data_IF_072046509471
#
_entry.id   IF_072046509471
#
_cell.length_a   1.000
_cell.length_b   1.000
_cell.length_c   1.000
_cell.angle_alpha   90.00
_cell.angle_beta   90.00
_cell.angle_gamma   90.00
#
_symmetry.space_group_name_H-M   'P 1'
#
loop_
_entity.id
_entity.type
_entity.pdbx_description
1 polymer ?
#
# COMPACT_ATOMS: atom_id res chain seq x y z
N UNK A 1 1.72 25.18 36.94
CA UNK A 1 2.64 25.16 35.64
C UNK A 1 3.73 23.97 36.17
N UNK A 2 3.93 22.77 35.91
CA UNK A 2 4.47 21.54 35.92
C UNK A 2 5.40 21.80 34.95
N UNK A 3 6.83 21.86 34.10
CA UNK A 3 7.27 21.88 33.17
C UNK A 3 7.50 20.46 33.09
N UNK A 4 6.75 20.02 32.32
CA UNK A 4 7.25 18.40 31.55
C UNK A 4 8.98 18.29 30.67
N UNK A 5 9.69 17.84 31.91
CA UNK A 5 10.73 17.72 31.61
C UNK A 5 11.45 16.37 30.61
N UNK A 6 10.63 16.22 30.01
CA UNK A 6 11.46 15.56 28.15
C UNK A 6 9.79 15.99 27.60
N UNK A 7 10.86 16.15 26.50
CA UNK A 7 10.29 16.94 25.08
C UNK A 7 9.63 15.59 24.97
N UNK A 8 8.44 15.67 24.25
CA UNK A 8 7.83 14.38 23.93
C UNK A 8 8.05 13.74 22.79
N UNK A 9 9.20 13.24 22.89
CA UNK A 9 9.60 12.23 21.96
C UNK A 9 8.32 11.26 22.10
N UNK A 10 8.09 10.76 20.81
CA UNK A 10 6.90 10.38 20.90
C UNK A 10 7.19 8.91 21.45
N UNK A 11 6.69 8.32 22.36
CA UNK A 11 7.40 6.75 23.35
C UNK A 11 6.81 5.67 22.39
N UNK A 12 6.17 6.02 21.71
CA UNK A 12 5.40 4.96 20.48
C UNK A 12 5.09 6.05 19.22
N UNK A 13 5.83 6.04 18.52
CA UNK A 13 5.71 6.94 16.69
C UNK A 13 4.70 5.87 16.15
N UNK A 14 3.79 6.47 15.35
CA UNK A 14 3.53 5.84 14.45
C UNK A 14 3.67 5.83 12.88
N UNK A 15 4.38 6.71 12.45
CA UNK A 15 4.90 6.92 11.27
C UNK A 15 5.98 7.73 11.58
N UNK A 16 7.15 7.58 10.67
CA UNK A 16 8.40 8.23 10.65
C UNK A 16 8.88 9.07 9.41
N UNK A 17 8.95 9.85 8.77
CA UNK A 17 9.65 10.38 7.53
C UNK A 17 10.80 10.61 7.39
N UNK A 18 11.69 9.74 6.63
CA UNK A 18 12.70 10.31 5.80
C UNK A 18 13.29 10.82 4.96
N UNK A 19 13.93 11.49 4.27
CA UNK A 19 14.27 11.77 2.98
C UNK A 19 13.91 11.17 1.75
N UNK A 20 14.64 9.43 2.15
CA UNK A 20 14.39 8.90 1.32
C UNK A 20 13.01 7.60 1.52
N UNK A 21 12.22 7.44 2.85
CA UNK A 21 11.09 6.72 3.11
C UNK A 21 10.30 6.89 4.00
N UNK A 22 9.34 6.38 3.60
CA UNK A 22 8.01 6.57 4.94
C UNK A 22 8.08 5.51 5.62
N UNK A 23 8.59 5.41 6.99
CA UNK A 23 8.22 4.19 7.34
C UNK A 23 6.87 4.16 8.74
N UNK A 24 6.67 3.37 8.84
CA UNK A 24 4.81 3.22 9.69
C UNK A 24 4.67 1.63 10.50
N UNK A 25 3.75 2.29 11.83
CA UNK A 25 3.18 0.67 12.06
C UNK A 25 1.85 0.82 11.69
N UNK A 26 1.67 -0.48 11.64
CA UNK A 26 0.00 -0.16 11.54
C UNK A 26 -0.81 -1.42 11.74
N UNK A 27 -2.02 -1.70 12.03
CA UNK A 27 -2.22 -3.35 12.54
C UNK A 27 -2.31 -4.02 11.02
N UNK A 28 -1.99 -5.29 10.75
CA UNK A 28 -1.95 -6.36 10.10
C UNK A 28 -2.30 -7.54 10.54
N UNK A 29 -2.61 -8.80 9.40
CA UNK A 29 -2.87 -9.78 9.44
C UNK A 29 -1.59 -10.60 9.45
N UNK A 30 -1.37 -11.33 10.31
CA UNK A 30 0.15 -11.93 10.32
C UNK A 30 0.11 -12.98 9.46
N UNK A 31 -0.76 -14.29 9.06
CA UNK A 31 -0.98 -14.93 7.81
C UNK A 31 -0.69 -14.34 6.38
N UNK A 32 -1.10 -12.64 6.17
CA UNK A 32 -0.63 -12.34 4.72
C UNK A 32 0.68 -11.75 4.70
N UNK A 33 1.34 -11.47 6.07
CA UNK A 33 2.93 -11.39 5.55
C UNK A 33 3.56 -13.01 5.94
N UNK A 34 3.47 -13.68 6.75
CA UNK A 34 4.03 -15.34 6.48
C UNK A 34 3.57 -15.51 4.69
N UNK A 35 2.61 -15.48 4.56
CA UNK A 35 2.62 -15.79 3.03
C UNK A 35 3.53 -15.14 2.12
N UNK A 36 3.72 -14.11 2.21
CA UNK A 36 4.36 -13.21 1.17
C UNK A 36 6.49 -13.57 1.69
N UNK A 37 6.61 -14.00 2.64
CA UNK A 37 7.12 -14.71 2.94
C UNK A 37 7.88 -15.83 2.60
N UNK A 38 6.49 -16.97 2.50
CA UNK A 38 6.65 -17.82 1.65
C UNK A 38 7.11 -17.83 0.36
N UNK A 39 6.33 -16.97 -0.48
CA UNK A 39 6.61 -16.54 -1.61
C UNK A 39 7.69 -15.83 -1.93
N UNK A 40 8.59 -15.43 -1.39
CA UNK A 40 10.04 -14.42 -1.47
C UNK A 40 10.19 -14.36 -0.27
N UNK A 41 11.01 -15.07 0.66
CA UNK A 41 12.18 -14.58 1.74
C UNK A 41 12.63 -13.48 1.81
N UNK A 42 12.17 -12.84 2.85
CA UNK A 42 12.18 -11.34 3.09
C UNK A 42 11.07 -10.66 2.31
N UNK A 43 9.94 -10.95 1.28
CA UNK A 43 9.04 -10.51 1.14
C UNK A 43 8.41 -9.60 2.25
N UNK A 44 8.37 -10.46 3.36
CA UNK A 44 7.37 -10.56 4.33
C UNK A 44 7.78 -9.40 5.42
N UNK A 45 9.67 -9.30 5.30
CA UNK A 45 9.69 -8.41 6.32
C UNK A 45 9.64 -6.65 5.72
N UNK A 46 10.00 -6.57 4.35
CA UNK A 46 9.87 -5.39 3.46
C UNK A 46 8.20 -4.74 3.41
N UNK A 47 7.08 -5.88 3.40
CA UNK A 47 6.02 -5.23 4.07
C UNK A 47 5.61 -4.44 5.72
N UNK A 48 6.35 -5.13 6.39
CA UNK A 48 6.61 -4.52 7.97
C UNK A 48 7.71 -3.59 7.77
N UNK A 49 7.84 -3.22 6.81
CA UNK A 49 9.00 -2.06 6.72
C UNK A 49 10.35 -1.86 8.07
N UNK A 50 10.51 -3.28 7.42
CA UNK A 50 12.22 -3.73 8.00
C UNK A 50 12.55 -3.78 6.65
N UNK A 51 12.99 -3.00 6.53
CA UNK A 51 13.84 -2.78 4.81
C UNK A 51 15.13 -3.88 4.85
N UNK A 52 15.74 -3.21 5.71
CA UNK A 52 17.21 -3.69 5.79
C UNK A 52 17.04 -5.58 5.97
N UNK A 53 16.61 -6.39 6.58
CA UNK A 53 16.53 -7.27 6.98
C UNK A 53 15.59 -8.11 5.87
N UNK A 54 14.72 -7.26 5.19
CA UNK A 54 13.80 -8.14 3.88
C UNK A 54 14.69 -7.79 2.98
N UNK A 55 15.58 -6.92 2.84
CA UNK A 55 16.70 -6.69 1.76
C UNK A 55 17.40 -7.80 1.46
N UNK A 56 18.24 -7.74 2.76
CA UNK A 56 19.28 -9.13 3.32
C UNK A 56 18.95 -10.58 2.63
N UNK A 57 17.50 -10.45 2.98
CA UNK A 57 16.68 -11.87 3.35
C UNK A 57 16.48 -11.87 1.47
N UNK A 58 15.97 -11.04 0.79
CA UNK A 58 15.75 -10.96 -0.66
C UNK A 58 16.91 -11.93 -1.34
N UNK A 59 17.97 -10.77 -1.45
CA UNK A 59 19.24 -11.14 -2.17
C UNK A 59 19.73 -12.66 -1.54
N UNK A 60 19.58 -12.96 -0.43
CA UNK A 60 19.90 -14.39 0.12
C UNK A 60 19.56 -14.96 -0.34
N UNK A 61 18.44 -15.24 -0.64
CA UNK A 61 16.68 -16.43 -1.63
C UNK A 61 17.11 -16.28 -2.45
N UNK A 62 17.55 -14.93 -4.11
CA UNK A 62 18.44 -15.07 -4.73
C UNK A 62 19.52 -15.92 -4.97
N UNK A 63 20.39 -15.98 -4.28
CA UNK A 63 21.90 -16.76 -4.16
C UNK A 63 21.24 -17.96 -3.84
N UNK A 64 20.76 -18.24 -2.72
CA UNK A 64 20.73 -19.98 -2.15
C UNK A 64 19.86 -20.57 -3.16
N UNK A 65 18.30 -20.07 -4.21
CA UNK A 65 17.59 -20.30 -4.60
C UNK A 65 18.62 -20.87 -6.09
N UNK A 66 19.37 -20.32 -6.40
CA UNK A 66 19.76 -20.42 -7.79
C UNK A 66 21.42 -21.42 -7.98
N UNK A 67 21.50 -21.65 -6.39
CA UNK A 67 22.96 -22.32 -6.14
C UNK A 67 22.02 -23.95 -5.34
N UNK A 68 21.12 -23.88 -4.72
CA UNK A 68 19.89 -24.74 -4.82
C UNK A 68 19.54 -26.11 -6.43
N UNK A 69 19.50 -24.89 -7.08
CA UNK A 69 18.46 -25.44 -8.13
C UNK A 69 17.02 -25.49 -7.71
N UNK A 70 16.36 -24.71 -6.89
CA UNK A 70 15.13 -25.30 -6.42
C UNK A 70 13.87 -24.82 -7.15
N UNK A 71 14.19 -23.77 -8.32
CA UNK A 71 13.15 -23.60 -8.93
C UNK A 71 12.91 -24.78 -9.90
N UNK A 72 14.38 -25.01 -10.49
CA UNK A 72 13.96 -26.16 -11.65
C UNK A 72 13.44 -27.58 -11.07
N UNK A 73 13.59 -28.08 -9.85
CA UNK A 73 13.70 -28.62 -9.37
C UNK A 73 11.91 -28.48 -8.82
N UNK A 74 11.72 -27.53 -8.58
CA UNK A 74 9.75 -27.47 -8.26
C UNK A 74 9.65 -27.52 -9.91
N UNK A 75 10.31 -26.74 -10.70
CA UNK A 75 9.78 -27.24 -12.06
C UNK A 75 9.03 -28.72 -12.43
N UNK A 76 10.34 -29.29 -12.49
CA UNK A 76 10.28 -31.01 -12.71
C UNK A 76 9.58 -31.95 -11.96
N UNK A 77 9.07 -31.21 -10.57
CA UNK A 77 8.46 -32.13 -9.85
C UNK A 77 6.93 -31.82 -9.83
N UNK A 78 6.61 -30.52 -10.61
CA UNK A 78 5.43 -30.45 -10.85
C UNK A 78 4.61 -31.07 -11.97
N UNK A 79 5.79 -31.46 -12.95
CA UNK A 79 5.34 -31.94 -14.06
C UNK A 79 5.36 -33.71 -14.21
N UNK A 80 5.71 -33.90 -12.69
CA UNK A 80 5.56 -35.33 -12.50
C UNK A 80 6.91 -35.88 -12.80
N UNK A 81 8.12 -35.58 -12.55
CA UNK A 81 9.60 -35.54 -13.16
C UNK A 81 10.58 -35.83 -11.63
N UNK A 82 9.93 -36.63 -10.97
CA UNK A 82 10.57 -36.40 -9.64
C UNK A 82 11.85 -36.95 -9.80
N UNK A 83 12.54 -37.81 -10.63
CA UNK A 83 13.58 -38.20 -10.77
C UNK A 83 14.72 -37.25 -10.91
N UNK A 84 14.47 -36.23 -11.93
CA UNK A 84 15.06 -35.28 -12.53
C UNK A 84 14.75 -34.43 -11.68
N UNK A 85 13.99 -34.31 -11.05
CA UNK A 85 14.27 -33.19 -9.71
C UNK A 85 15.14 -33.17 -8.67
N UNK A 86 15.06 -34.71 -7.87
CA UNK A 86 16.25 -34.78 -7.51
C UNK A 86 17.67 -35.02 -7.54
N UNK A 87 17.69 -35.24 -9.12
CA UNK A 87 18.94 -35.33 -9.59
C UNK A 87 19.65 -33.82 -9.63
N UNK A 88 18.71 -32.84 -10.31
CA UNK A 88 19.01 -31.43 -10.54
C UNK A 88 19.31 -30.87 -9.06
N UNK A 89 18.54 -30.93 -7.31
CA UNK A 89 18.92 -30.38 -6.74
C UNK A 89 19.81 -30.41 -5.83
N UNK A 90 20.81 -29.38 -5.60
CA UNK A 90 21.76 -29.24 -4.46
C UNK A 90 21.49 -29.70 -3.26
N UNK A 91 21.71 -30.85 -2.29
CA UNK A 91 21.11 -30.47 -1.31
C UNK A 91 21.63 -30.31 -0.12
N UNK A 92 22.70 -30.13 -0.57
CA UNK A 92 23.83 -29.03 0.73
C UNK A 92 23.16 -27.61 0.92
N UNK A 93 23.10 -26.97 -0.42
CA UNK A 93 22.00 -25.46 -0.51
C UNK A 93 20.84 -25.33 0.04
N UNK A 94 19.93 -26.60 -0.50
CA UNK A 94 18.93 -26.83 -0.31
C UNK A 94 18.10 -27.45 0.68
N UNK A 95 19.42 -27.66 2.25
CA UNK A 95 19.39 -28.22 3.43
C UNK A 95 19.07 -26.76 4.29
N UNK A 96 20.34 -26.04 3.77
CA UNK A 96 20.60 -24.67 3.73
C UNK A 96 19.44 -23.57 4.02
N UNK A 97 18.92 -23.82 2.72
CA UNK A 97 17.62 -23.04 2.58
C UNK A 97 16.36 -23.56 3.28
N UNK A 98 16.35 -24.38 3.70
CA UNK A 98 15.16 -24.90 4.37
C UNK A 98 14.82 -24.34 5.68
N UNK A 99 16.10 -24.32 6.47
CA UNK A 99 16.12 -23.21 7.83
C UNK A 99 15.35 -22.06 7.84
N UNK A 100 16.53 -21.60 7.02
CA UNK A 100 16.49 -20.30 6.70
C UNK A 100 15.12 -20.16 6.61
N UNK A 101 14.14 -20.74 5.34
CA UNK A 101 13.00 -20.53 4.86
C UNK A 101 11.88 -20.58 5.81
N UNK A 102 12.03 -21.73 6.62
CA UNK A 102 11.22 -21.74 7.97
C UNK A 102 11.10 -20.42 8.93
N UNK A 103 12.52 -20.18 9.04
CA UNK A 103 12.83 -19.28 10.28
C UNK A 103 12.15 -17.79 9.87
N UNK A 104 12.38 -17.42 8.42
CA UNK A 104 12.26 -16.08 7.92
C UNK A 104 9.99 -16.41 8.06
N UNK A 105 9.34 -16.80 7.60
CA UNK A 105 8.01 -17.26 8.37
C UNK A 105 7.83 -17.02 9.23
N UNK A 106 8.34 -18.03 10.48
CA UNK A 106 8.04 -17.51 11.69
C UNK A 106 8.66 -16.32 12.41
N UNK A 107 9.37 -15.70 11.97
CA UNK A 107 9.68 -14.60 11.84
C UNK A 107 8.71 -13.37 12.04
N UNK A 108 8.43 -13.30 10.73
CA UNK A 108 7.24 -12.61 10.02
C UNK A 108 5.99 -12.76 10.48
N UNK A 109 5.60 -13.71 11.42
CA UNK A 109 4.62 -13.82 12.25
C UNK A 109 4.60 -13.30 13.37
N UNK A 110 5.77 -13.87 14.31
CA UNK A 110 5.94 -13.41 15.20
C UNK A 110 6.45 -11.74 15.66
N UNK A 111 7.04 -11.35 14.72
CA UNK A 111 7.10 -9.80 14.76
C UNK A 111 5.84 -9.11 14.05
N UNK A 112 4.74 -9.58 13.30
CA UNK A 112 3.84 -8.57 12.96
C UNK A 112 2.80 -8.99 14.13
N UNK A 113 2.99 -9.94 15.27
CA UNK A 113 2.11 -9.64 15.99
C UNK A 113 2.53 -8.48 17.00
N UNK A 114 3.67 -8.61 17.36
CA UNK A 114 4.59 -7.55 18.20
C UNK A 114 4.39 -5.69 17.37
N UNK A 115 4.40 -5.64 16.53
CA UNK A 115 4.14 -4.70 15.76
C UNK A 115 2.38 -4.42 16.11
N UNK A 116 2.06 -5.21 15.84
CA UNK A 116 0.26 -4.94 16.04
C UNK A 116 -0.08 -4.42 17.85
N UNK A 117 0.41 -4.89 18.38
CA UNK A 117 0.67 -4.40 20.05
C UNK A 117 0.93 -2.98 19.98
N UNK A 118 1.91 -2.58 19.04
CA UNK A 118 2.60 -1.11 19.63
C UNK A 118 1.93 -0.16 18.21
N UNK A 119 0.80 -1.18 16.96
CA UNK A 119 0.19 0.14 16.56
C UNK A 119 -0.91 0.24 17.10
N UNK A 120 -1.62 -0.63 17.82
CA UNK A 120 -2.78 -0.13 19.02
C UNK A 120 -2.51 1.12 19.93
N UNK A 121 -1.20 0.52 20.37
CA UNK A 121 -0.95 1.92 21.52
C UNK A 121 -0.60 3.14 20.81
N UNK A 122 -0.21 3.00 19.41
CA UNK A 122 0.38 4.48 19.07
C UNK A 122 -1.08 5.02 18.30
N UNK A 123 -2.50 4.04 18.91
CA UNK A 123 -3.29 5.05 18.25
C UNK A 123 -4.01 5.37 19.27
N UNK A 124 -4.21 4.84 20.40
CA UNK A 124 -4.49 5.27 21.68
C UNK A 124 -3.74 6.77 21.73
N UNK A 125 -2.60 6.82 22.16
CA UNK A 125 -1.87 7.60 22.36
C UNK A 125 -1.78 9.12 21.46
N UNK A 126 -2.25 8.97 20.37
CA UNK A 126 -2.68 9.99 19.24
C UNK A 126 -1.43 10.68 18.59
N UNK A 127 -0.24 10.16 18.62
CA UNK A 127 1.17 10.19 17.99
C UNK A 127 1.07 10.87 17.22
N UNK A 128 1.64 12.19 17.25
CA UNK A 128 1.85 12.73 15.98
C UNK A 128 2.49 12.87 14.97
N UNK A 129 2.31 12.92 13.95
CA UNK A 129 2.80 12.29 12.33
C UNK A 129 3.18 13.92 11.67
N UNK A 130 4.61 13.52 11.34
CA UNK A 130 4.99 14.94 10.73
C UNK A 130 4.83 14.61 8.80
N UNK A 131 3.70 15.55 8.12
CA UNK A 131 3.88 15.61 7.00
C UNK A 131 4.93 15.42 5.92
N UNK A 132 5.72 15.95 5.87
CA UNK A 132 6.69 16.59 5.53
C UNK A 132 8.23 16.50 5.87
N UNK A 133 9.44 16.01 5.07
CA UNK A 133 10.53 15.56 5.55
C UNK A 133 11.76 16.67 4.43
N UNK A 134 11.91 17.24 4.46
CA UNK A 134 12.80 17.80 3.41
C UNK A 134 14.47 17.89 3.78
N UNK A 135 15.25 17.30 2.73
CA UNK A 135 17.17 17.69 2.93
C UNK A 135 17.32 17.68 1.59
N UNK A 136 18.88 17.96 1.75
CA UNK A 136 19.40 18.60 0.61
C UNK A 136 19.66 17.43 -0.39
N UNK A 137 19.55 16.33 -0.68
CA UNK A 137 19.22 15.21 -1.85
C UNK A 137 18.02 15.09 -1.40
N UNK A 138 16.96 14.54 -1.07
CA UNK A 138 15.05 14.33 -1.85
C UNK A 138 14.65 15.18 -0.29
N UNK A 139 13.40 15.45 -0.97
CA UNK A 139 11.81 15.77 -0.64
C UNK A 139 11.01 14.63 -0.75
N UNK A 140 10.15 14.35 1.21
CA UNK A 140 9.47 12.91 1.45
C UNK A 140 7.98 13.90 1.89
N UNK A 141 7.12 13.44 1.43
CA UNK A 141 5.98 14.15 2.06
C UNK A 141 4.95 12.78 1.84
N UNK A 142 3.82 13.50 3.21
CA UNK A 142 3.02 12.59 2.92
C UNK A 142 1.93 13.23 1.95
N UNK A 143 1.02 12.16 1.16
CA UNK A 143 -0.44 12.90 -0.05
C UNK A 143 -1.03 11.60 -0.28
N UNK A 144 -2.32 12.03 -0.32
CA UNK A 144 -3.36 11.35 -0.76
C UNK A 144 -3.03 11.17 -2.41
N UNK A 145 -2.77 9.45 -2.48
CA UNK A 145 -2.63 9.08 -4.16
C UNK A 145 -3.47 7.88 -4.12
N UNK A 146 -4.09 7.91 -5.43
CA UNK A 146 -4.69 6.27 -6.19
C UNK A 146 -3.74 5.46 -6.09
N UNK A 147 -4.16 4.32 -4.95
CA UNK A 147 -3.20 3.13 -5.52
C UNK A 147 -3.20 2.09 -6.04
N UNK A 148 -3.93 2.46 -7.23
CA UNK A 148 -4.20 1.47 -8.46
C UNK A 148 -3.06 1.88 -9.00
N UNK A 149 -2.53 3.31 -9.22
CA UNK A 149 -1.48 4.06 -9.85
C UNK A 149 -0.14 3.49 -9.56
N UNK A 150 0.13 3.20 -7.83
CA UNK A 150 1.66 2.59 -8.18
C UNK A 150 1.11 0.89 -8.33
N UNK A 151 -0.10 0.20 -7.98
CA UNK A 151 0.17 -0.92 -8.90
C UNK A 151 0.00 -1.23 -10.23
N UNK A 152 -0.21 -0.39 -11.16
CA UNK A 152 -0.28 -0.22 -12.66
C UNK A 152 1.45 0.05 -12.94
N UNK A 153 2.36 0.86 -12.30
CA UNK A 153 3.54 1.03 -12.09
C UNK A 153 4.26 -0.31 -11.89
N UNK A 154 4.14 -0.78 -11.15
CA UNK A 154 4.91 -1.99 -10.68
C UNK A 154 4.28 -3.15 -11.48
N UNK A 155 3.36 -3.17 -12.34
CA UNK A 155 3.45 -4.19 -13.37
C UNK A 155 3.72 -4.47 -14.29
N UNK A 156 4.37 -3.41 -15.32
CA UNK A 156 5.49 -3.11 -15.95
C UNK A 156 6.61 -3.22 -16.01
N UNK A 157 6.78 -2.39 -14.48
CA UNK A 157 8.17 -2.57 -13.93
C UNK A 157 8.53 -2.86 -12.65
N UNK A 158 8.37 -3.56 -11.96
CA UNK A 158 8.78 -3.94 -10.08
C UNK A 158 9.24 -2.73 -9.72
N UNK A 159 8.94 -2.53 -8.54
CA UNK A 159 9.98 -1.34 -8.08
C UNK A 159 9.58 0.34 -8.47
N UNK A 160 8.76 0.42 -9.78
CA UNK A 160 8.09 1.42 -10.18
C UNK A 160 7.10 2.44 -9.07
N UNK A 161 6.21 1.85 -8.54
CA UNK A 161 4.95 2.25 -8.24
C UNK A 161 5.49 2.16 -6.10
N UNK A 162 6.68 1.38 -5.99
CA UNK A 162 7.10 1.89 -4.46
C UNK A 162 8.02 2.98 -4.36
N UNK A 163 8.89 3.55 -5.78
CA UNK A 163 9.07 4.92 -6.22
C UNK A 163 8.05 5.87 -5.97
N UNK A 164 7.18 5.99 -6.79
CA UNK A 164 5.79 6.18 -6.27
C UNK A 164 5.02 6.81 -5.28
N UNK A 165 5.29 5.59 -4.18
CA UNK A 165 4.76 5.43 -2.74
C UNK A 165 5.96 6.63 -2.17
N UNK A 166 7.27 7.45 -2.41
CA UNK A 166 8.13 7.64 -1.75
C UNK A 166 9.10 6.36 -0.69
N UNK A 167 9.22 5.67 -1.12
CA UNK A 167 10.29 4.25 -0.61
C UNK A 167 11.57 4.44 -1.57
N UNK A 168 11.88 5.23 -1.93
CA UNK A 168 13.35 4.79 -3.09
C UNK A 168 14.12 3.76 -2.67
N UNK A 169 14.71 3.26 -1.36
CA UNK A 169 15.42 2.29 -1.19
C UNK A 169 14.66 0.82 -1.17
N UNK A 170 13.96 0.81 -1.51
CA UNK A 170 12.53 -0.48 -1.61
C UNK A 170 12.60 -0.83 -3.29
N UNK A 171 12.00 0.51 -3.81
CA UNK A 171 11.67 0.57 -5.35
C UNK A 171 13.19 0.10 -6.29
N UNK A 172 13.79 0.85 -6.15
CA UNK A 172 15.31 0.71 -6.35
C UNK A 172 15.50 -0.85 -6.19
N UNK A 173 15.52 -1.33 -5.16
CA UNK A 173 15.93 -2.66 -4.86
C UNK A 173 15.20 -3.81 -5.62
N UNK A 174 14.18 -3.42 -5.53
CA UNK A 174 12.81 -4.35 -6.24
C UNK A 174 13.32 -4.28 -7.96
N UNK A 175 13.51 -3.17 -8.47
CA UNK A 175 13.80 -2.71 -10.00
C UNK A 175 15.10 -3.51 -10.05
N UNK A 176 16.23 -3.54 -9.55
CA UNK A 176 17.58 -3.89 -9.66
C UNK A 176 17.03 -6.23 -9.78
N UNK A 177 16.73 -6.35 -8.94
CA UNK A 177 16.22 -7.33 -8.52
C UNK A 177 15.59 -8.11 -10.45
N UNK A 178 14.39 -7.33 -10.35
CA UNK A 178 13.60 -7.33 -11.60
C UNK A 178 14.66 -7.54 -12.90
N UNK A 179 15.17 -6.36 -13.03
CA UNK A 179 16.30 -6.47 -14.29
C UNK A 179 16.75 -7.63 -14.61
N UNK A 180 17.78 -7.61 -13.19
CA UNK A 180 18.62 -8.79 -13.02
C UNK A 180 17.87 -10.28 -13.69
N UNK A 181 16.95 -10.56 -12.56
CA UNK A 181 16.26 -11.74 -12.98
C UNK A 181 15.50 -12.06 -14.41
N UNK A 182 14.98 -10.78 -15.14
CA UNK A 182 14.28 -10.26 -16.20
C UNK A 182 15.76 -11.08 -17.67
N UNK A 183 16.43 -10.23 -17.30
CA UNK A 183 17.80 -10.50 -18.09
C UNK A 183 18.11 -11.89 -18.19
N UNK A 184 18.39 -12.50 -17.06
CA UNK A 184 18.98 -13.91 -16.77
C UNK A 184 18.16 -15.12 -17.18
N UNK A 185 16.26 -14.83 -17.32
CA UNK A 185 15.60 -15.73 -17.53
C UNK A 185 15.31 -15.31 -19.40
N UNK A 186 15.88 -14.80 -19.75
CA UNK A 186 15.81 -14.38 -21.40
C UNK A 186 14.34 -14.40 -21.72
N UNK A 187 13.15 -13.83 -20.38
CA UNK A 187 11.98 -13.57 -20.46
C UNK A 187 11.65 -12.62 -21.96
N UNK A 188 12.69 -11.57 -21.83
CA UNK A 188 12.22 -10.27 -22.78
C UNK A 188 12.34 -10.66 -24.07
N UNK A 189 13.45 -11.52 -24.53
CA UNK A 189 13.42 -12.24 -26.21
C UNK A 189 12.58 -12.89 -26.42
N UNK A 190 12.45 -14.06 -25.09
CA UNK A 190 10.91 -14.84 -25.36
C UNK A 190 9.87 -14.70 -25.56
N UNK A 191 9.33 -13.17 -24.88
CA UNK A 191 8.23 -12.58 -25.12
C UNK A 191 8.29 -12.06 -26.43
N UNK A 192 9.15 -11.31 -27.22
CA UNK A 192 9.63 -11.05 -28.31
C UNK A 192 8.80 -12.06 -29.38
N UNK A 193 9.33 -13.49 -29.01
CA UNK A 193 9.08 -14.28 -30.34
C UNK A 193 7.92 -15.27 -29.62
N UNK A 194 7.32 -15.14 -28.56
CA UNK A 194 5.98 -15.28 -28.11
C UNK A 194 4.27 -14.26 -29.40
N UNK A 195 5.05 -12.96 -29.44
CA UNK A 195 4.07 -12.06 -30.31
C UNK A 195 4.46 -12.01 -31.80
N UNK A 196 5.72 -12.96 -32.20
CA UNK A 196 5.74 -13.15 -33.34
C UNK A 196 5.13 -14.81 -33.76
N UNK A 197 4.13 -15.62 -32.60
CA UNK A 197 3.74 -16.61 -32.97
C UNK A 197 4.66 -17.88 -33.08
N UNK A 198 6.26 -17.33 -32.44
CA UNK A 198 6.94 -18.45 -32.58
C UNK A 198 7.10 -19.08 -30.74
N UNK A 199 6.01 -19.40 -30.25
CA UNK A 199 5.92 -20.10 -29.37
C UNK A 199 6.75 -21.02 -28.40
N UNK A 200 7.01 -22.32 -29.16
CA UNK A 200 7.75 -23.15 -29.07
C UNK A 200 9.26 -22.63 -28.99
N UNK A 201 9.91 -22.01 -29.62
CA UNK A 201 11.00 -21.33 -29.54
C UNK A 201 10.83 -19.98 -28.39
N UNK A 202 10.00 -19.43 -28.29
CA UNK A 202 10.00 -19.00 -26.87
C UNK A 202 9.86 -19.45 -25.72
N UNK A 203 9.76 -20.81 -25.17
CA UNK A 203 10.05 -21.61 -24.18
C UNK A 203 11.47 -22.33 -24.30
N UNK A 204 11.75 -22.71 -25.14
CA UNK A 204 13.08 -23.04 -25.50
C UNK A 204 14.12 -22.08 -25.06
N UNK A 205 13.93 -20.89 -24.99
CA UNK A 205 15.01 -19.84 -24.97
C UNK A 205 15.18 -19.40 -23.73
N UNK A 206 14.17 -19.70 -22.80
CA UNK A 206 13.93 -18.87 -21.13
C UNK A 206 14.31 -20.28 -20.88
N UNK A 207 15.35 -19.37 -19.67
CA UNK A 207 16.05 -20.49 -18.55
C UNK A 207 14.98 -20.17 -17.35
N UNK A 208 14.71 -21.46 -17.08
CA UNK A 208 13.78 -21.34 -16.02
C UNK A 208 13.87 -21.31 -14.83
N UNK A 209 14.92 -21.84 -14.04
CA UNK A 209 15.88 -21.82 -13.19
C UNK A 209 15.27 -19.59 -12.70
N UNK A 210 15.66 -18.70 -13.87
CA UNK A 210 15.40 -17.29 -13.11
C UNK A 210 14.02 -17.05 -13.58
N UNK A 211 13.09 -17.66 -14.23
CA UNK A 211 11.96 -17.29 -15.01
C UNK A 211 10.88 -17.57 -13.78
N UNK A 212 10.88 -18.57 -13.27
CA UNK A 212 9.78 -18.87 -12.15
C UNK A 212 10.26 -18.14 -10.79
N UNK A 213 11.38 -17.04 -10.84
CA UNK A 213 11.49 -15.78 -9.79
C UNK A 213 10.42 -14.87 -10.15
N UNK A 214 9.78 -14.99 -11.17
CA UNK A 214 9.23 -13.33 -11.79
C UNK A 214 8.02 -13.47 -11.38
N UNK A 215 7.09 -14.53 -11.22
CA UNK A 215 5.93 -14.27 -10.45
C UNK A 215 6.03 -13.57 -9.19
N UNK A 216 6.61 -14.24 -8.20
CA UNK A 216 6.50 -13.69 -6.89
C UNK A 216 7.37 -12.23 -6.39
N UNK A 217 8.64 -12.17 -7.69
CA UNK A 217 8.71 -10.43 -7.66
C UNK A 217 7.57 -9.64 -8.21
N UNK A 218 7.17 -10.22 -9.37
CA UNK A 218 5.70 -9.26 -10.21
C UNK A 218 4.94 -8.71 -8.93
N UNK A 219 4.17 -9.85 -8.57
CA UNK A 219 3.18 -9.81 -7.71
C UNK A 219 3.62 -8.91 -6.57
N UNK A 220 4.66 -9.60 -5.96
CA UNK A 220 5.09 -8.47 -4.44
C UNK A 220 4.68 -7.31 -4.85
N UNK A 221 5.80 -6.92 -5.97
CA UNK A 221 6.05 -5.55 -6.08
C UNK A 221 4.45 -4.64 -6.10
N UNK A 222 3.80 -5.57 -7.09
CA UNK A 222 2.53 -4.75 -7.22
C UNK A 222 1.19 -4.62 -6.13
N UNK A 223 1.26 -5.73 -5.16
CA UNK A 223 1.16 -5.79 -4.51
C UNK A 223 1.32 -4.94 -2.65
N UNK A 224 2.49 -4.61 -2.52
CA UNK A 224 3.46 -3.92 -1.78
C UNK A 224 3.04 -2.59 -2.09
N UNK A 225 2.93 -2.17 -3.16
CA UNK A 225 3.29 -0.66 -3.73
C UNK A 225 1.40 -0.18 -3.57
N UNK A 226 0.67 -1.06 -3.94
CA UNK A 226 -0.78 -0.65 -3.22
C UNK A 226 -1.58 -0.85 -2.14
N UNK A 227 -0.14 -1.83 -1.36
CA UNK A 227 -0.67 -1.57 -0.27
C UNK A 227 -0.40 -0.42 0.83
N UNK A 228 0.96 -0.12 0.03
CA UNK A 228 2.02 1.05 0.62
C UNK A 228 1.07 2.32 0.28
N UNK A 229 0.74 2.93 -0.81
CA UNK A 229 -0.10 3.60 -0.75
C UNK A 229 -1.43 3.88 -0.16
N UNK A 230 -1.75 2.55 0.07
CA UNK A 230 -3.32 3.25 0.90
C UNK A 230 -3.23 2.78 2.09
N UNK A 231 -2.11 2.55 2.82
CA UNK A 231 -1.66 2.55 4.07
C UNK A 231 -1.13 4.51 4.46
N UNK A 232 -0.87 4.87 3.49
CA UNK A 232 -0.09 6.33 3.23
C UNK A 232 -1.24 7.32 3.27
N UNK A 233 -2.07 6.74 2.68
CA UNK A 233 -3.30 7.73 2.28
C UNK A 233 -4.23 7.93 3.82
N UNK A 234 -4.29 6.50 4.54
CA UNK A 234 -4.66 6.55 5.73
C UNK A 234 -3.95 7.64 6.66
N UNK A 235 -2.75 7.48 6.78
CA UNK A 235 -1.73 7.99 7.54
C UNK A 235 -1.98 9.77 6.95
N UNK A 236 -2.25 10.35 5.91
CA UNK A 236 -2.23 11.76 5.24
C UNK A 236 -3.44 12.19 6.18
N UNK A 237 -4.91 11.00 5.90
CA UNK A 237 -6.22 11.30 6.09
C UNK A 237 -5.88 11.97 7.74
N UNK A 238 -5.23 10.65 8.71
CA UNK A 238 -5.05 11.27 10.14
C UNK A 238 -4.47 12.10 10.82
N UNK A 239 -3.21 12.82 10.24
CA UNK A 239 -2.59 13.83 10.19
C UNK A 239 -3.06 15.21 9.21
N UNK A 240 -4.20 14.96 8.93
CA UNK A 240 -4.68 16.43 7.82
C UNK A 240 -5.94 16.34 9.06
N UNK A 241 -6.67 15.14 9.40
CA UNK A 241 -7.78 15.42 10.61
C UNK A 241 -7.54 15.88 11.59
N UNK A 242 -6.45 15.91 12.26
CA UNK A 242 -5.57 16.52 13.21
C UNK A 242 -5.60 17.82 12.90
N UNK A 243 -4.52 18.58 12.11
CA UNK A 243 -4.51 19.75 11.52
C UNK A 243 -5.51 20.54 11.52
N UNK A 244 -6.61 19.64 11.20
CA UNK A 244 -8.03 20.73 11.09
C UNK A 244 -8.85 20.49 12.04
N UNK A 245 -8.46 19.71 12.85
CA UNK A 245 -9.20 19.95 14.99
C UNK A 245 -8.44 20.88 15.40
N UNK A 246 -7.05 20.88 15.43
CA UNK A 246 -6.29 21.80 16.52
C UNK A 246 -6.36 23.16 15.64
N UNK A 247 -6.99 23.37 14.46
CA UNK A 247 -6.50 24.52 13.70
C UNK A 247 -8.18 25.12 13.23
N UNK A 248 -8.71 24.80 13.16
CA UNK A 248 -10.31 25.42 12.95
C UNK A 248 -11.58 24.40 13.59
N UNK A 249 -11.40 23.86 14.82
CA UNK A 249 -12.20 23.69 15.59
C UNK A 249 -11.84 24.22 16.88
N UNK A 250 -12.61 25.68 16.86
CA UNK A 250 -12.43 25.96 18.64
C UNK A 250 -13.64 25.06 19.52
N UNK A 251 -13.17 25.23 20.57
CA UNK A 251 -13.49 25.03 22.18
C UNK A 251 -15.07 24.92 22.67
N UNK A 252 -15.13 26.53 22.40
CA UNK A 252 -16.46 27.39 21.85
C UNK A 252 -16.85 27.46 20.47
N UNK A 253 -17.33 26.31 20.06
CA UNK A 253 -18.18 26.58 18.23
C UNK A 253 -19.76 27.37 19.02
N UNK A 254 -19.74 28.59 18.58
CA UNK A 254 -20.79 29.15 18.20
C UNK A 254 -21.66 28.53 17.17
N UNK A 255 -22.26 27.56 17.35
CA UNK A 255 -23.34 27.00 16.19
C UNK A 255 -24.15 28.36 15.53
N UNK A 256 -24.40 28.31 14.34
CA UNK A 256 -25.01 29.83 13.46
C UNK A 256 -26.24 29.75 14.61
N UNK A 257 -26.40 31.56 14.58
CA UNK A 257 -27.88 31.38 15.44
C UNK A 257 -29.02 31.44 14.87
N UNK A 258 -30.34 31.31 14.51
CA UNK A 258 -31.67 31.71 14.14
C UNK A 258 -31.59 33.21 14.03
N UNK A 259 -31.21 33.89 14.97
CA UNK A 259 -30.95 35.16 15.13
C UNK A 259 -30.21 36.07 13.78
N UNK A 260 -31.40 36.15 12.54
CA UNK A 260 -30.91 36.85 11.64
C UNK A 260 -30.31 38.40 11.63
N UNK A 261 -28.94 38.20 11.82
CA UNK A 261 -28.25 39.25 11.24
C UNK A 261 -28.52 39.29 9.24
N UNK A 262 -29.24 40.65 9.59
CA UNK A 262 -29.09 40.95 7.73
C UNK A 262 -27.87 40.45 6.88
N UNK A 263 -26.64 40.63 7.37
CA UNK A 263 -25.13 41.16 6.61
C UNK A 263 -24.67 39.46 6.57
N UNK A 264 -25.10 38.54 7.38
CA UNK A 264 -24.09 37.49 7.54
C UNK A 264 -25.01 36.42 6.98
N UNK A 265 -24.33 35.43 6.00
CA UNK A 265 -24.51 34.49 5.41
C UNK A 265 -23.66 32.68 6.15
N UNK A 266 -24.25 32.03 6.13
CA UNK A 266 -23.20 30.92 6.00
C UNK A 266 -23.33 29.96 5.01
N UNK A 267 -21.93 29.41 4.67
CA UNK A 267 -21.83 28.47 3.52
C UNK A 267 -21.33 27.12 3.70
N UNK A 268 -22.09 26.19 3.51
CA UNK A 268 -21.17 24.71 3.57
C UNK A 268 -21.35 24.33 2.95
N UNK A 269 -19.98 23.42 2.67
CA UNK A 269 -18.95 23.06 2.05
C UNK A 269 -18.59 21.69 2.17
N UNK A 270 -18.33 20.34 1.22
CA UNK A 270 -17.97 19.05 1.28
C UNK A 270 -16.75 18.56 0.74
N UNK A 271 -15.95 18.36 1.28
CA UNK A 271 -14.54 18.18 0.81
C UNK A 271 -14.24 16.69 0.95
N UNK A 272 -13.66 15.63 0.23
CA UNK A 272 -12.35 14.93 0.77
C UNK A 272 -11.00 15.35 1.12
N UNK A 273 -10.52 14.54 1.48
CA UNK A 273 -8.62 14.99 2.40
C UNK A 273 -8.35 15.00 1.37
N UNK A 274 -7.45 16.19 0.79
CA UNK A 274 -7.15 16.38 -0.23
C UNK A 274 -5.91 17.69 0.69
N UNK A 275 -4.54 17.73 -0.59
CA UNK A 275 -3.82 19.21 0.00
C UNK A 275 -4.80 20.21 -0.18
N UNK A 276 -5.58 20.27 -1.57
CA UNK A 276 -6.39 21.19 -2.15
C UNK A 276 -7.27 22.15 -1.20
N UNK A 277 -7.55 21.20 -0.38
CA UNK A 277 -8.64 21.39 1.05
C UNK A 277 -7.71 23.09 1.93
N UNK A 278 -6.38 22.27 1.77
CA UNK A 278 -5.74 23.27 3.22
C UNK A 278 -5.32 24.73 1.97
N UNK A 279 -5.75 24.40 0.93
CA UNK A 279 -5.06 25.57 0.01
C UNK A 279 -6.43 25.96 -0.11
N UNK A 280 -7.28 25.62 0.22
CA UNK A 280 -8.82 26.78 0.32
C UNK A 280 -9.20 27.61 1.14
N UNK A 281 -8.64 27.16 2.16
CA UNK A 281 -8.40 27.45 3.48
C UNK A 281 -7.81 28.58 3.54
N UNK A 282 -6.61 28.65 3.42
CA UNK A 282 -5.34 29.35 2.91
C UNK A 282 -5.81 30.65 1.89
N UNK A 283 -6.79 30.18 1.03
CA UNK A 283 -7.03 31.22 0.06
C UNK A 283 -8.57 32.30 0.87
N UNK A 284 -8.87 31.13 1.56
CA UNK A 284 -10.30 32.08 2.49
C UNK A 284 -10.02 33.06 3.42
N UNK A 285 -8.66 32.73 4.10
CA UNK A 285 -8.16 33.39 4.92
C UNK A 285 -6.92 35.02 4.56
N UNK A 286 -6.88 34.81 3.49
CA UNK A 286 -6.19 35.57 2.79
C UNK A 286 -6.96 36.88 1.97
N UNK A 287 -8.14 36.23 1.38
CA UNK A 287 -9.03 37.04 1.08
C UNK A 287 -10.25 37.43 2.01
N UNK A 288 -9.46 37.65 3.68
CA UNK A 288 -10.21 38.56 4.82
C UNK A 288 -11.43 37.37 5.40
N UNK A 289 -11.10 36.63 5.25
CA UNK A 289 -12.33 35.21 5.90
C UNK A 289 -11.66 34.76 7.60
N UNK A 290 -12.10 35.84 8.35
CA UNK A 290 -10.93 35.53 9.80
C UNK A 290 -11.27 33.90 10.09
N UNK A 291 -10.11 32.90 10.89
CA UNK A 291 -10.09 31.81 10.74
C UNK A 291 -11.71 31.52 11.83
N UNK A 292 -11.44 32.22 12.77
CA UNK A 292 -12.57 31.95 13.96
C UNK A 292 -14.67 32.12 13.35
N UNK A 293 -14.24 32.18 11.74
CA UNK A 293 -15.49 32.27 11.21
C UNK A 293 -15.61 30.80 10.44
N UNK A 294 -14.41 30.01 10.73
CA UNK A 294 -14.48 28.66 9.36
C UNK A 294 -14.45 27.95 10.60
N UNK A 295 -14.99 26.95 10.42
CA UNK A 295 -15.44 25.11 10.98
C UNK A 295 -15.43 24.24 10.39
N UNK A 296 -14.47 23.35 10.60
CA UNK A 296 -14.00 22.04 9.98
C UNK A 296 -14.14 20.91 10.75
N UNK A 297 -14.83 20.01 9.80
CA UNK A 297 -14.77 18.79 10.78
C UNK A 297 -14.61 17.92 9.61
N UNK A 298 -13.85 17.09 10.46
CA UNK A 298 -13.52 15.74 9.79
C UNK A 298 -14.49 14.66 10.42
N UNK A 299 -15.47 13.70 9.18
CA UNK A 299 -16.25 12.88 9.57
C UNK A 299 -15.04 11.09 9.63
N UNK A 300 -14.87 11.28 10.60
CA UNK A 300 -14.29 9.99 10.96
C UNK A 300 -15.36 8.64 11.34
N UNK A 301 -14.71 7.99 9.97
CA UNK A 301 -15.70 6.74 10.13
C UNK A 301 -15.24 5.73 11.10
N UNK A 302 -13.90 6.32 11.92
CA UNK A 302 -13.15 5.44 13.31
C UNK A 302 -13.88 6.07 14.34
N UNK A 303 -15.16 5.63 14.55
CA UNK A 303 -15.86 5.06 15.81
C UNK A 303 -15.17 4.57 16.48
N UNK A 304 -14.46 4.86 17.65
CA UNK A 304 -13.88 3.95 18.98
C UNK A 304 -14.84 3.11 19.65
N UNK A 305 -15.58 2.86 19.17
CA UNK A 305 -16.50 1.60 19.93
C UNK A 305 -16.05 0.43 20.25
N UNK A 306 -15.20 0.98 21.46
CA UNK A 306 -14.40 0.04 22.40
C UNK A 306 -15.05 -2.04 21.79
N UNK A 307 -14.38 -2.25 20.87
CA UNK A 307 -14.83 -3.56 20.44
C UNK A 307 -13.70 -4.41 21.00
N UNK A 308 -14.05 -5.59 21.65
CA UNK A 308 -13.30 -6.36 22.29
C UNK A 308 -11.80 -7.08 21.51
N UNK A 309 -10.68 -6.86 22.58
CA UNK A 309 -9.46 -7.04 22.03
C UNK A 309 -9.19 -8.27 21.37
N UNK A 310 -10.40 -9.16 20.61
CA UNK A 310 -9.95 -10.15 20.20
C UNK A 310 -10.88 -10.43 19.21
N UNK A 311 -11.76 -9.29 18.46
CA UNK A 311 -12.92 -9.31 17.05
C UNK A 311 -11.16 -9.06 16.16
N UNK A 312 -10.78 -10.50 15.54
CA UNK A 312 -10.72 -10.16 14.03
C UNK A 312 -9.53 -9.25 13.79
N UNK A 313 -8.09 -9.76 13.06
CA UNK A 313 -6.74 -9.24 11.88
C UNK A 313 -7.90 -9.10 10.67
N UNK A 314 -9.16 -8.99 10.75
CA UNK A 314 -9.63 -8.55 9.57
C UNK A 314 -9.72 -7.23 9.28
N UNK A 315 -9.50 -5.95 9.91
CA UNK A 315 -9.56 -5.06 9.70
C UNK A 315 -8.63 -4.08 8.91
N UNK A 316 -7.79 -5.10 9.00
CA UNK A 316 -6.12 -3.93 8.35
C UNK A 316 -6.26 -4.57 7.07
N UNK A 317 -6.75 -5.71 6.65
CA UNK A 317 -6.24 -6.93 5.30
C UNK A 317 -7.24 -5.69 4.05
N UNK A 318 -6.47 -5.33 2.96
CA UNK A 318 -6.59 -4.94 1.95
C UNK A 318 -7.85 -5.70 1.06
N UNK A 319 -8.72 -5.38 0.35
CA UNK A 319 -10.71 -5.88 0.06
C UNK A 319 -9.49 -6.62 -1.07
N UNK A 320 -8.21 -6.45 -2.08
CA UNK A 320 -7.69 -7.10 -3.10
C UNK A 320 -6.70 -8.20 -3.05
N UNK A 321 -6.18 -8.72 -1.17
CA UNK A 321 -5.17 -9.23 -1.42
C UNK A 321 -5.31 -10.99 -1.42
N UNK A 322 -6.42 -11.31 -1.69
CA UNK A 322 -6.66 -12.96 -1.83
C UNK A 322 -6.34 -12.62 -4.16
N UNK A 323 -6.66 -11.92 -4.38
CA UNK A 323 -6.52 -11.48 -5.31
C UNK A 323 -5.06 -11.55 -5.84
N UNK A 324 -3.73 -10.71 -5.48
CA UNK A 324 -2.81 -11.03 -5.06
C UNK A 324 -1.96 -12.28 -5.32
N UNK A 325 -2.90 -12.62 -3.88
CA UNK A 325 -2.47 -14.30 -4.00
C UNK A 325 -2.48 -15.25 -4.87
N UNK A 326 -3.51 -15.25 -5.24
CA UNK A 326 -4.16 -16.22 -6.58
C UNK A 326 -3.56 -15.69 -7.49
N UNK A 327 -3.47 -14.66 -7.96
CA UNK A 327 -2.52 -14.16 -8.97
C UNK A 327 -1.36 -14.86 -9.34
N UNK A 328 -0.50 -14.90 -8.23
CA UNK A 328 0.87 -14.84 -8.01
C UNK A 328 0.92 -16.35 -8.43
N UNK A 329 -0.29 -17.52 -6.89
CA UNK A 329 -0.22 -18.91 -7.37
C UNK A 329 -0.80 -19.37 -9.23
N UNK A 330 -1.42 -19.01 -9.70
CA UNK A 330 -1.88 -19.11 -10.49
C UNK A 330 -0.62 -18.47 -11.96
N UNK A 331 -0.12 -17.75 -12.04
CA UNK A 331 1.07 -16.99 -12.80
C UNK A 331 2.12 -18.11 -12.55
N UNK A 332 2.13 -18.51 -11.49
CA UNK A 332 3.54 -19.75 -11.31
C UNK A 332 3.22 -20.70 -12.19
N UNK A 333 2.05 -21.23 -11.66
CA UNK A 333 1.65 -22.50 -12.83
C UNK A 333 1.24 -22.78 -13.68
N UNK A 334 0.67 -21.49 -14.18
CA UNK A 334 0.53 -20.90 -15.77
C UNK A 334 1.87 -20.99 -16.08
N UNK A 335 3.22 -20.40 -15.80
CA UNK A 335 4.72 -20.88 -16.35
C UNK A 335 4.93 -21.93 -16.28
N UNK A 336 4.82 -22.64 -15.25
CA UNK A 336 5.56 -23.97 -15.35
C UNK A 336 4.53 -24.98 -16.76
N UNK A 337 3.41 -25.01 -16.14
CA UNK A 337 2.42 -26.07 -17.51
C UNK A 337 2.46 -25.01 -18.94
N UNK A 338 3.08 -24.04 -19.06
CA UNK A 338 3.24 -23.35 -19.86
C UNK A 338 4.35 -23.43 -21.07
N UNK A 339 5.20 -24.77 -20.02
CA UNK A 339 6.36 -25.11 -21.24
C UNK A 339 5.88 -26.30 -21.37
N UNK A 340 4.19 -26.86 -21.01
CA UNK A 340 4.02 -28.25 -21.91
C UNK A 340 3.32 -27.75 -23.21
N UNK A 341 2.46 -26.55 -22.55
CA UNK A 341 1.22 -26.32 -23.55
C UNK A 341 1.61 -25.30 -24.86
N UNK A 342 0.79 -25.54 -26.24
CA UNK A 342 0.60 -25.05 -27.42
C UNK A 342 1.60 -23.60 -27.14
N UNK A 343 0.95 -23.09 -26.30
CA UNK A 343 0.66 -21.33 -25.99
C UNK A 343 2.03 -20.40 -25.61
N UNK A 344 2.63 -21.66 -24.97
CA UNK A 344 4.81 -21.19 -24.13
C UNK A 344 3.72 -20.63 -22.34
N UNK A 345 5.06 -20.83 -22.06
CA UNK A 345 4.93 -20.29 -20.61
C UNK A 345 4.26 -19.37 -20.09
N UNK A 346 4.92 -18.08 -21.52
CA UNK A 346 4.31 -16.46 -21.10
C UNK A 346 3.29 -16.24 -21.19
N UNK A 347 2.04 -16.90 -22.58
CA UNK A 347 1.12 -16.59 -22.57
C UNK A 347 0.05 -17.22 -21.11
N UNK A 348 0.24 -18.23 -21.01
CA UNK A 348 -0.32 -19.14 -19.40
C UNK A 348 -0.05 -18.49 -18.56
N UNK A 349 1.24 -18.11 -18.46
CA UNK A 349 1.31 -17.07 -16.94
C UNK A 349 0.37 -15.79 -17.34
N UNK A 350 0.51 -15.21 -18.17
CA UNK A 350 -1.11 -14.21 -18.20
C UNK A 350 -2.50 -14.50 -18.06
N UNK A 351 -2.58 -15.46 -18.34
CA UNK A 351 -4.09 -16.12 -18.62
C UNK A 351 -4.06 -16.84 -16.78
N UNK A 352 -2.76 -17.41 -16.35
CA UNK A 352 -3.25 -17.50 -15.14
C UNK A 352 -3.09 -16.52 -13.98
N UNK A 353 -2.50 -15.83 -14.10
CA UNK A 353 -2.56 -13.99 -13.57
C UNK A 353 -3.93 -13.74 -13.05
N UNK A 354 -4.22 -13.25 -14.60
CA UNK A 354 -5.76 -12.92 -14.65
C UNK A 354 -6.84 -13.44 -14.14
N UNK A 355 -6.69 -14.92 -14.42
CA UNK A 355 -7.94 -16.53 -13.85
C UNK A 355 -7.53 -16.32 -12.35
N UNK A 356 -6.51 -16.01 -11.90
CA UNK A 356 -6.21 -16.29 -10.37
C UNK A 356 -6.69 -14.78 -9.69
N UNK A 357 -6.67 -13.74 -10.17
CA UNK A 357 -6.50 -12.92 -9.93
C UNK A 357 -8.42 -12.20 -10.00
N UNK A 358 -8.98 -12.30 -10.97
CA UNK A 358 -10.43 -12.68 -10.93
C UNK A 358 -10.96 -13.63 -9.73
N UNK A 359 -10.44 -14.76 -9.73
CA UNK A 359 -10.92 -15.87 -8.27
C UNK A 359 -10.75 -15.33 -7.12
N UNK A 360 -9.92 -14.40 -6.65
CA UNK A 360 -9.32 -13.73 -5.56
C UNK A 360 -10.73 -12.93 -5.71
N UNK A 361 -10.94 -11.66 -6.80
CA UNK A 361 -11.99 -11.40 -5.89
C UNK A 361 -13.18 -11.94 -5.88
N UNK A 362 -13.67 -12.22 -6.78
CA UNK A 362 -15.04 -13.34 -6.37
C UNK A 362 -15.27 -13.76 -5.09
N UNK A 363 -13.75 -14.58 -4.38
CA UNK A 363 -13.83 -15.19 -2.94
C UNK A 363 -13.82 -13.78 -2.14
N UNK A 364 -13.32 -12.83 -2.55
CA UNK A 364 -12.78 -11.86 -1.65
C UNK A 364 -14.68 -11.28 -1.52
N UNK A 365 -15.63 -11.13 -2.55
CA UNK A 365 -16.80 -10.66 -2.31
C UNK A 365 -17.29 -11.53 -1.17
N UNK A 366 -17.83 -12.31 -1.81
CA UNK A 366 -17.67 -14.01 -0.62
C UNK A 366 -17.96 -13.81 0.79
N UNK A 367 -16.29 -13.76 0.73
CA UNK A 367 -16.19 -13.79 2.05
C UNK A 367 -16.43 -12.43 2.77
N UNK A 368 -15.96 -11.45 2.17
CA UNK A 368 -15.83 -9.97 2.67
C UNK A 368 -16.84 -9.21 2.36
N UNK A 369 -18.02 -9.76 2.05
CA UNK A 369 -19.45 -9.27 1.17
C UNK A 369 -20.02 -7.45 2.21
N UNK A 370 -19.08 -7.78 3.51
CA UNK A 370 -19.97 -6.38 4.20
C UNK A 370 -18.87 -5.52 3.85
N UNK A 371 -17.77 -5.68 3.68
CA UNK A 371 -16.45 -4.41 3.00
C UNK A 371 -16.83 -3.84 2.13
N UNK A 372 -17.20 -4.98 0.80
CA UNK A 372 -17.47 -4.75 -0.61
C UNK A 372 -18.89 -4.07 -0.81
N UNK A 373 -19.68 -3.99 0.38
CA UNK A 373 -21.37 -3.27 -0.03
C UNK A 373 -20.95 -2.16 0.83
N UNK A 374 -20.08 -1.57 1.98
CA UNK A 374 -19.83 -0.80 2.44
C UNK A 374 -19.72 0.50 1.89
N UNK A 375 -20.36 1.68 1.19
CA UNK A 375 -20.62 2.49 0.53
C UNK A 375 -19.38 3.20 0.90
N UNK A 376 -18.65 3.80 0.24
CA UNK A 376 -17.46 4.83 0.73
C UNK A 376 -18.57 6.32 1.12
N UNK A 377 -18.08 6.81 2.08
CA UNK A 377 -18.69 7.97 2.46
C UNK A 377 -18.01 9.02 1.56
N UNK A 378 -18.90 9.88 0.47
CA UNK A 378 -18.54 10.51 -0.82
C UNK A 378 -17.66 11.70 -0.02
N UNK A 379 -18.45 11.80 1.27
CA UNK A 379 -17.94 13.69 1.61
C UNK A 379 -17.15 13.15 2.89
N UNK A 380 -16.10 12.78 3.26
CA UNK A 380 -15.05 12.97 4.17
C UNK A 380 -14.92 14.56 4.93
N UNK A 381 -14.76 16.02 4.80
CA UNK A 381 -14.75 16.58 5.44
C UNK A 381 -16.51 17.64 4.80
N UNK A 382 -16.39 18.31 6.35
CA UNK A 382 -17.64 19.61 6.07
C UNK A 382 -16.90 20.53 6.49
N UNK A 383 -17.03 21.83 5.83
CA UNK A 383 -16.81 23.08 5.92
C UNK A 383 -18.03 24.08 6.31
N UNK A 384 -18.06 24.72 7.30
CA UNK A 384 -18.95 25.81 7.40
C UNK A 384 -18.39 27.01 7.86
N UNK A 385 -18.82 27.99 6.88
CA UNK A 385 -18.03 29.40 6.59
C UNK A 385 -19.35 30.33 6.92
N UNK A 386 -18.80 31.23 7.83
CA UNK A 386 -19.92 32.79 8.24
C UNK A 386 -19.18 33.69 7.29
N UNK A 387 -19.81 34.33 6.56
CA UNK A 387 -20.11 35.25 5.28
C UNK A 387 -20.50 35.91 5.14
N UNK A 388 -19.72 37.95 5.05
CA UNK A 388 -20.70 39.03 4.82
C UNK A 388 -21.50 38.23 3.02
N UNK A 389 -23.03 38.82 2.97
CA UNK A 389 -23.76 38.54 1.87
C UNK A 389 -22.91 38.54 0.99
N UNK A 390 -21.92 40.00 0.83
CA UNK A 390 -21.15 40.74 -0.52
C UNK A 390 -20.19 39.88 -0.81
N UNK A 391 -19.46 38.95 0.19
CA UNK A 391 -18.14 37.79 0.07
C UNK A 391 -18.68 36.56 -0.82
N UNK A 392 -20.23 36.12 -0.61
CA UNK A 392 -21.13 35.23 -0.73
C UNK A 392 -20.33 34.74 -2.19
N UNK A 393 -20.22 35.30 -3.11
CA UNK A 393 -20.06 34.48 -4.57
C UNK A 393 -18.34 33.99 -4.69
N UNK A 394 -17.70 34.91 -4.06
CA UNK A 394 -16.37 35.05 -4.48
C UNK A 394 -15.66 34.26 -3.48
N UNK A 395 -16.41 33.54 -1.80
CA UNK A 395 -16.17 32.08 -1.25
C UNK A 395 -17.25 30.81 -1.60
N UNK A 396 -18.10 31.41 -2.54
CA UNK A 396 -18.50 30.16 -3.40
C UNK A 396 -17.25 30.01 -4.64
N UNK A 397 -17.10 30.67 -5.22
CA UNK A 397 -15.98 30.68 -6.41
C UNK A 397 -14.48 30.01 -6.24
N UNK A 398 -14.48 30.44 -4.66
CA UNK A 398 -12.57 29.52 -4.13
C UNK A 398 -13.04 28.17 -3.70
N UNK A 399 -14.69 27.91 -3.00
CA UNK A 399 -14.73 26.57 -2.69
C UNK A 399 -14.83 25.70 -4.01
N UNK A 400 -15.44 26.06 -4.92
CA UNK A 400 -15.43 25.49 -6.08
C UNK A 400 -14.21 24.74 -7.50
N UNK A 401 -13.15 26.51 -7.32
CA UNK A 401 -11.72 26.02 -7.67
C UNK A 401 -10.83 25.13 -7.02
N UNK A 402 -11.31 24.75 -5.47
CA UNK A 402 -10.72 24.02 -5.05
C UNK A 402 -11.19 22.54 -5.06
N UNK A 403 -12.24 21.70 -5.97
CA UNK A 403 -12.61 20.91 -5.82
C UNK A 403 -13.74 20.25 -4.82
N UNK A 404 -14.47 21.11 -4.20
CA UNK A 404 -15.85 21.24 -3.75
C UNK A 404 -16.80 20.56 -4.07
N UNK A 405 -16.78 18.98 -3.66
CA UNK A 405 -17.61 18.43 -3.05
C UNK A 405 -19.15 18.89 -4.13
N UNK A 406 -19.36 19.51 -3.16
CA UNK A 406 -20.92 19.98 -2.57
C UNK A 406 -20.85 21.20 -2.31
N UNK A 407 -21.25 22.91 -2.47
CA UNK A 407 -21.90 23.94 -1.98
C UNK A 407 -22.76 24.04 -1.82
N UNK A 408 -23.68 25.02 -0.64
CA UNK A 408 -24.83 25.42 -0.50
C UNK A 408 -24.45 26.87 0.37
N UNK A 409 -25.50 27.80 0.16
CA UNK A 409 -25.87 28.82 0.17
C UNK A 409 -27.32 28.41 1.45
N UNK A 410 -26.25 29.29 3.01
CA UNK A 410 -28.02 28.90 4.22
C UNK A 410 -28.10 30.66 3.98
N UNK A 411 -29.50 30.79 4.34
CA UNK A 411 -29.94 31.82 4.23
C UNK A 411 -30.53 32.61 5.81
#
# INVERSE_FOLDING_TARGET
MLKKSFPNQLRRPKAYLSPFLVNYIVERNPWNIVWWSAAFPGAGHMLLCKYFSGILLMFWEIVINVKAHINEAIYYSMIGKFELAKMTIDTRWFLLYSAVFVFAMWDCYSITIDLNKYARLANRSESRIRPFKISAIEVNFLDYRNPWNGAFWSFFSPGLGSIYSNRLPTGFFILICFIFTAYKSNVLPAIQLTFLGKTELAGSIIDIQWFLNLPSILLFSISSSYEDIFITNKLFKLEQSRFLKENYQPEHFKMPQKTKKRDFMHIISTFRHNALLELALSDLELRGIPRENIFVASLEKFSPKFHKVRKNHKEGASKYELSFFLGAIFMLLGGIYGFIWTWGPILWSLIGLIFGALLGVIISLIIYRSKWFQKEMPTEVVLIIECETNQSELVEGILWDHNALGVTKTS
#
